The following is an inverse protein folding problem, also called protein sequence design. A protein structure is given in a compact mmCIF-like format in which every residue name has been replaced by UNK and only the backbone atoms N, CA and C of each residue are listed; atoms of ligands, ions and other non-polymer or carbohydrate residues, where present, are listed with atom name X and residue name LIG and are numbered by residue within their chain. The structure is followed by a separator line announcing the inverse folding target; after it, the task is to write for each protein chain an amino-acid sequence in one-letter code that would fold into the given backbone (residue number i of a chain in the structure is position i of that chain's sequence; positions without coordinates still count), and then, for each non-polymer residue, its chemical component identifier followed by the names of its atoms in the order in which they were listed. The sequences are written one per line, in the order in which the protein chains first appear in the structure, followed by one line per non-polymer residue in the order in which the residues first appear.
data_IF_652893298034
#
_entry.id   IF_652893298034
#
_cell.length_a   1.000
_cell.length_b   1.000
_cell.length_c   1.000
_cell.angle_alpha   90.00
_cell.angle_beta   90.00
_cell.angle_gamma   90.00
#
_symmetry.space_group_name_H-M   'P 1'
#
loop_
_entity.id
_entity.type
_entity.pdbx_description
1 polymer ?
#
# COMPACT_ATOMS: atom_id res chain seq x y z
N UNK A 1 19.15 1.93 1.05
CA UNK A 1 17.92 1.15 2.19
C UNK A 1 17.42 2.03 3.24
N UNK A 2 16.38 2.60 3.60
CA UNK A 2 15.72 2.88 4.79
C UNK A 2 14.89 2.24 5.07
N UNK A 3 15.69 1.82 6.91
CA UNK A 3 14.94 0.86 7.50
C UNK A 3 14.39 1.36 8.88
N UNK A 4 12.83 1.13 9.02
CA UNK A 4 12.11 1.70 10.04
C UNK A 4 11.41 0.71 10.68
N UNK A 5 11.06 0.66 11.75
CA UNK A 5 10.22 -0.35 12.49
C UNK A 5 9.32 -0.99 11.96
N UNK A 6 9.09 -1.87 11.37
CA UNK A 6 7.35 -2.91 10.91
C UNK A 6 7.30 -2.41 9.49
N UNK A 7 8.55 -1.25 8.71
CA UNK A 7 8.70 -0.74 7.90
C UNK A 7 7.62 0.20 7.73
N UNK A 8 7.51 0.58 9.11
CA UNK A 8 6.51 2.33 8.95
C UNK A 8 6.89 3.56 7.96
N UNK A 9 5.55 4.34 7.35
CA UNK A 9 6.15 5.13 6.38
C UNK A 9 6.23 6.15 6.79
N UNK A 10 7.09 6.60 6.60
CA UNK A 10 7.31 8.71 6.76
C UNK A 10 8.27 9.26 5.64
N UNK A 11 8.39 10.29 5.53
CA UNK A 11 8.96 11.37 4.95
C UNK A 11 9.93 10.46 3.91
N UNK A 12 10.99 9.83 4.97
CA UNK A 12 11.92 9.62 4.26
C UNK A 12 11.72 8.31 3.14
N UNK A 13 10.76 7.39 3.73
CA UNK A 13 10.42 6.52 2.67
C UNK A 13 9.27 6.97 1.32
N UNK A 14 8.68 7.66 1.85
CA UNK A 14 8.09 8.57 0.63
C UNK A 14 8.83 9.54 -0.43
N UNK A 15 10.20 9.88 0.10
CA UNK A 15 10.72 10.39 -1.09
C UNK A 15 11.57 9.37 -1.77
N UNK A 16 11.51 8.31 -1.04
CA UNK A 16 12.77 7.24 -1.27
C UNK A 16 11.63 6.57 -2.60
N UNK A 17 10.44 5.92 -2.34
CA UNK A 17 9.95 5.68 -3.34
C UNK A 17 9.20 6.40 -4.78
N UNK A 18 9.26 7.57 -4.22
CA UNK A 18 9.52 8.71 -5.34
C UNK A 18 10.07 8.42 -6.46
N UNK A 19 11.04 8.63 -5.96
CA UNK A 19 12.87 8.69 -6.41
C UNK A 19 13.31 7.38 -7.74
N UNK A 20 12.74 6.64 -7.15
CA UNK A 20 12.75 4.84 -6.76
C UNK A 20 11.90 4.43 -8.25
N UNK A 21 10.19 5.49 -8.27
CA UNK A 21 9.71 5.36 -8.98
C UNK A 21 9.97 6.16 -10.44
N UNK A 22 10.91 7.32 -10.40
CA UNK A 22 11.13 8.18 -11.46
C UNK A 22 12.32 7.52 -12.34
N UNK A 23 12.71 6.85 -11.29
CA UNK A 23 14.16 6.17 -11.79
C UNK A 23 13.74 5.07 -13.05
N UNK A 24 12.81 4.59 -12.46
CA UNK A 24 12.63 3.16 -12.87
C UNK A 24 11.69 3.55 -14.03
N UNK A 25 11.17 4.70 -14.61
CA UNK A 25 10.36 5.29 -15.69
C UNK A 25 11.40 5.82 -16.23
N UNK A 26 12.88 5.96 -16.05
CA UNK A 26 13.80 6.63 -16.78
C UNK A 26 14.18 5.73 -17.25
N UNK A 27 14.41 4.32 -16.70
CA UNK A 27 15.13 3.29 -17.21
C UNK A 27 14.22 2.53 -18.31
N UNK A 28 12.96 2.99 -18.23
CA UNK A 28 12.41 1.80 -19.14
C UNK A 28 11.87 0.41 -18.16
N UNK A 29 12.29 0.47 -16.88
CA UNK A 29 12.18 -1.12 -16.03
C UNK A 29 11.14 -0.82 -15.14
N UNK A 30 10.25 -1.90 -14.93
CA UNK A 30 9.17 -2.34 -13.57
C UNK A 30 10.14 -1.88 -11.99
N UNK A 31 9.32 -1.51 -11.37
CA UNK A 31 9.85 -0.67 -9.95
C UNK A 31 9.07 -2.01 -9.30
N UNK A 32 9.93 -3.06 -8.18
CA UNK A 32 9.66 -3.66 -7.52
C UNK A 32 9.74 -3.55 -5.87
N UNK A 33 8.65 -3.53 -5.43
CA UNK A 33 8.72 -3.28 -3.70
C UNK A 33 8.68 -4.20 -2.77
N UNK A 34 9.62 -4.51 -2.40
CA UNK A 34 10.02 -5.80 -1.96
C UNK A 34 10.50 -5.32 -0.12
N UNK A 35 9.86 -6.06 0.76
CA UNK A 35 10.46 -5.14 2.33
C UNK A 35 10.94 -6.52 2.89
N UNK A 36 11.88 -5.27 3.57
CA UNK A 36 12.78 -6.64 4.50
C UNK A 36 12.01 -6.89 6.10
N UNK A 37 12.73 -8.13 6.19
CA UNK A 37 12.05 -9.04 7.30
C UNK A 37 10.66 -9.43 6.87
N UNK A 38 10.15 -9.93 7.96
CA UNK A 38 8.65 -10.47 7.88
C UNK A 38 6.90 -9.61 7.17
N UNK A 39 7.42 -8.46 7.62
CA UNK A 39 5.89 -7.69 7.14
C UNK A 39 6.48 -6.68 5.99
N UNK A 40 5.18 -6.49 5.59
CA UNK A 40 5.27 -5.49 4.26
C UNK A 40 5.28 -3.68 4.84
N UNK A 41 4.49 -3.82 5.62
CA UNK A 41 4.29 -2.50 6.46
C UNK A 41 3.16 -1.95 7.24
N UNK A 42 3.02 -1.74 8.42
CA UNK A 42 2.53 -1.58 9.22
C UNK A 42 1.79 0.21 9.27
N UNK A 43 1.89 0.98 8.05
CA UNK A 43 1.18 2.33 7.51
C UNK A 43 2.47 3.15 8.49
N UNK A 44 1.39 4.25 8.65
CA UNK A 44 1.84 5.38 9.04
C UNK A 44 3.12 5.17 10.28
N UNK A 45 3.82 6.23 10.38
CA UNK A 45 4.54 5.87 11.84
C UNK A 45 3.93 7.00 12.73
N UNK A 46 3.47 6.40 13.74
CA UNK A 46 2.36 6.42 14.98
C UNK A 46 3.26 7.67 15.50
N UNK A 47 4.43 7.20 16.04
CA UNK A 47 5.24 7.89 16.99
C UNK A 47 5.89 9.46 16.14
N UNK A 48 5.74 9.52 14.99
CA UNK A 48 5.87 10.61 14.52
C UNK A 48 4.92 11.62 14.23
N UNK A 49 3.62 11.22 13.93
CA UNK A 49 2.34 11.69 14.10
C UNK A 49 1.97 12.16 15.45
N UNK A 50 2.03 11.65 16.55
CA UNK A 50 1.81 12.09 17.89
C UNK A 50 3.00 13.02 18.03
N UNK A 51 4.09 12.71 17.93
CA UNK A 51 5.15 14.04 18.02
C UNK A 51 4.57 15.08 17.37
N UNK A 52 4.21 15.16 16.27
CA UNK A 52 3.65 16.54 15.63
C UNK A 52 2.67 16.89 16.19
N UNK A 53 1.32 16.50 16.51
CA UNK A 53 0.46 16.72 17.35
C UNK A 53 0.55 17.31 18.44
N UNK A 54 1.55 16.73 19.61
CA UNK A 54 1.93 17.36 20.62
C UNK A 54 2.92 18.96 20.97
N UNK A 55 3.37 18.91 19.70
CA UNK A 55 4.26 20.20 19.85
C UNK A 55 3.61 20.84 18.69
N UNK A 56 1.95 20.73 18.57
CA UNK A 56 1.52 21.58 17.73
C UNK A 56 1.84 21.69 16.26
N UNK A 57 2.83 20.81 16.07
CA UNK A 57 3.69 21.41 14.31
C UNK A 57 2.56 20.59 13.29
N UNK A 58 1.33 21.23 13.08
CA UNK A 58 0.53 20.90 12.14
C UNK A 58 1.07 20.69 10.67
N UNK A 59 1.85 21.96 10.36
CA UNK A 59 2.51 22.12 9.08
C UNK A 59 3.16 20.59 8.54
N UNK A 60 3.92 19.97 9.48
CA UNK A 60 4.85 18.81 9.27
C UNK A 60 3.78 17.67 9.27
N UNK A 61 3.05 17.92 9.69
CA UNK A 61 1.83 16.35 9.45
C UNK A 61 1.17 17.00 8.21
N UNK A 62 0.79 18.24 8.12
CA UNK A 62 -0.09 18.49 6.75
C UNK A 62 1.02 18.16 5.54
N UNK A 63 2.11 18.08 5.77
CA UNK A 63 3.06 18.06 5.18
C UNK A 63 3.30 16.27 4.80
N UNK A 64 3.55 15.73 5.34
CA UNK A 64 3.52 14.04 5.55
C UNK A 64 2.18 13.64 4.68
N UNK A 65 0.82 13.90 5.12
CA UNK A 65 -0.25 13.33 4.42
C UNK A 65 -0.10 13.78 2.93
N UNK A 66 0.49 15.21 2.47
CA UNK A 66 0.27 15.63 0.92
C UNK A 66 1.52 14.44 0.48
N UNK A 67 2.48 14.65 0.84
CA UNK A 67 4.24 13.70 0.33
C UNK A 67 3.36 12.08 0.32
N UNK A 68 2.61 11.34 0.90
CA UNK A 68 2.27 10.30 1.31
C UNK A 68 0.89 9.94 -0.04
N UNK A 69 0.10 11.32 0.12
CA UNK A 69 -1.00 11.35 -1.16
C UNK A 69 -0.62 11.79 -2.36
N UNK A 70 0.90 12.25 -2.72
CA UNK A 70 1.75 12.42 -4.30
C UNK A 70 1.89 11.17 -4.46
N UNK A 71 2.91 10.58 -3.06
CA UNK A 71 3.74 9.12 -3.78
C UNK A 71 2.75 8.15 -4.30
N UNK A 72 1.56 7.48 -3.40
CA UNK A 72 0.57 6.90 -3.89
C UNK A 72 -0.28 7.33 -5.25
N UNK A 73 -0.35 8.17 -5.67
CA UNK A 73 -0.92 8.74 -6.89
C UNK A 73 0.59 8.42 -7.61
N UNK A 74 1.54 8.76 -7.20
CA UNK A 74 2.73 8.11 -8.62
C UNK A 74 2.70 7.07 -8.70
N UNK A 75 2.70 6.26 -7.61
CA UNK A 75 2.87 4.29 -8.17
C UNK A 75 1.66 3.74 -8.94
N UNK A 76 0.39 4.65 -8.65
CA UNK A 76 -0.30 4.12 -9.23
C UNK A 76 -0.44 4.52 -11.06
N UNK A 77 -0.06 5.92 -11.33
CA UNK A 77 -0.01 7.06 -12.40
C UNK A 77 1.14 6.79 -12.93
N UNK A 78 2.00 6.01 -12.37
CA UNK A 78 3.59 5.72 -12.89
C UNK A 78 3.11 5.19 -14.93
N UNK A 79 4.45 5.58 -15.58
CA UNK A 79 4.28 5.14 -17.14
C UNK A 79 5.11 3.62 -16.90
N UNK A 80 4.95 3.07 -15.31
CA UNK A 80 6.30 1.75 -15.10
C UNK A 80 5.02 0.75 -14.58
N UNK A 81 5.33 -0.81 -14.35
CA UNK A 81 4.75 -1.18 -13.72
C UNK A 81 5.07 -1.41 -12.21
N UNK A 82 4.73 -1.24 -11.05
CA UNK A 82 4.72 -1.07 -9.58
C UNK A 82 4.30 -1.89 -9.66
N UNK A 83 5.27 -3.43 -8.61
CA UNK A 83 5.12 -4.87 -7.90
C UNK A 83 5.45 -4.60 -6.94
N UNK A 84 4.32 -5.20 -6.18
CA UNK A 84 4.46 -4.76 -4.46
C UNK A 84 4.38 -6.42 -4.04
N UNK A 85 5.66 -6.82 -3.20
CA UNK A 85 5.60 -7.90 -2.92
C UNK A 85 5.53 -8.25 -1.61
N UNK A 86 4.14 -8.85 -1.56
CA UNK A 86 3.56 -8.39 0.11
C UNK A 86 3.36 -9.59 1.16
N UNK A 87 3.98 -9.71 2.40
CA UNK A 87 4.04 -10.35 3.57
C UNK A 87 4.06 -10.16 4.66
N UNK A 88 3.36 -11.02 5.44
CA UNK A 88 2.85 -10.62 6.87
C UNK A 88 2.14 -9.49 7.06
N UNK A 89 2.00 -8.47 7.36
CA UNK A 89 1.47 -7.35 7.87
C UNK A 89 1.38 -6.70 6.99
N UNK A 90 0.62 -5.97 6.09
CA UNK A 90 0.40 -4.52 5.36
C UNK A 90 -1.03 -3.84 5.79
N UNK A 91 -0.55 -2.73 6.69
CA UNK A 91 -2.23 -2.70 7.70
C UNK A 91 -2.04 -0.73 7.14
N UNK A 92 -3.19 -0.62 7.09
CA UNK A 92 -3.04 1.04 7.41
C UNK A 92 -3.04 1.71 5.93
N UNK A 93 -1.82 2.93 5.80
CA UNK A 93 -1.15 3.07 4.82
C UNK A 93 -0.33 1.99 4.16
N UNK A 94 0.20 1.10 4.67
CA UNK A 94 0.65 -0.18 4.09
C UNK A 94 -0.38 -1.04 2.99
N UNK A 95 -1.10 -0.71 3.36
CA UNK A 95 -2.16 -1.57 2.64
C UNK A 95 -3.13 -0.38 1.54
N UNK A 96 -2.70 0.59 1.89
CA UNK A 96 -2.79 1.78 0.85
C UNK A 96 -1.71 1.70 -0.44
N UNK A 97 -0.62 1.27 0.56
CA UNK A 97 0.61 1.15 -0.99
C UNK A 97 0.04 -0.24 -1.77
N UNK A 98 0.02 -1.22 -1.48
CA UNK A 98 -0.70 -2.38 -2.44
C UNK A 98 -2.05 -2.00 -2.82
N UNK A 99 -2.82 -1.15 -2.26
CA UNK A 99 -3.61 -0.85 -3.15
C UNK A 99 -3.50 0.22 -5.24
N UNK A 100 -2.61 0.85 -4.49
CA UNK A 100 -2.12 1.79 -5.36
C UNK A 100 -0.37 1.14 -6.52
N UNK A 101 -0.48 -0.41 -6.02
CA UNK A 101 0.50 -0.96 -7.38
C UNK A 101 -0.68 -1.55 -8.12
N UNK A 102 0.29 -1.68 -9.36
CA UNK A 102 0.34 -2.07 -10.85
C UNK A 102 -0.28 -3.76 -10.21
N UNK A 103 0.40 -4.31 -9.59
CA UNK A 103 0.37 -5.33 -9.70
C UNK A 103 0.79 -6.47 -8.21
N UNK A 104 0.61 -7.42 -7.28
CA UNK A 104 0.97 -7.60 -6.03
C UNK A 104 1.16 -8.79 -6.16
N UNK A 105 2.28 -9.76 -5.46
CA UNK A 105 2.59 -10.89 -5.11
C UNK A 105 2.46 -10.80 -4.02
N UNK A 106 1.49 -11.60 -3.44
CA UNK A 106 1.25 -11.76 -2.12
C UNK A 106 2.19 -13.14 -1.20
N UNK A 107 2.22 -13.41 -0.36
CA UNK A 107 1.96 -14.50 0.36
C UNK A 107 0.69 -14.98 1.00
N UNK A 108 0.46 -15.77 1.21
CA UNK A 108 -1.13 -16.59 1.61
C UNK A 108 -1.79 -16.00 2.64
N UNK A 109 -0.32 -15.87 3.76
CA UNK A 109 -0.57 -15.66 5.52
C UNK A 109 -0.54 -14.11 5.61
N UNK A 110 -0.85 -13.03 4.34
CA UNK A 110 -0.73 -11.57 4.15
C UNK A 110 -2.06 -11.55 4.93
N UNK A 111 -1.51 -10.56 5.90
CA UNK A 111 -2.57 -9.83 6.89
C UNK A 111 -3.10 -8.27 6.48
N UNK A 112 -4.24 -8.33 5.93
CA UNK A 112 -4.58 -6.42 5.20
C UNK A 112 -5.54 -5.77 5.33
N UNK A 113 -5.49 -4.38 5.78
CA UNK A 113 -6.82 -3.73 5.78
C UNK A 113 -6.00 -2.58 5.90
N UNK A 114 -7.33 -1.43 5.83
CA UNK A 114 -7.68 -0.19 6.09
C UNK A 114 -8.57 -0.22 7.62
N UNK A 115 -7.30 -0.10 8.51
CA UNK A 115 -7.49 -0.17 10.15
C UNK A 115 -7.49 0.87 10.75
N UNK A 116 -7.04 2.25 9.89
CA UNK A 116 -6.62 3.68 10.66
C UNK A 116 -7.55 3.65 11.86
N UNK A 117 -8.93 3.21 11.69
CA UNK A 117 -9.63 4.32 12.91
C UNK A 117 -9.40 3.53 14.34
N UNK A 118 -9.18 2.21 14.62
CA UNK A 118 -8.25 1.59 15.42
C UNK A 118 -7.34 2.91 16.35
N UNK A 119 -7.01 3.55 15.82
CA UNK A 119 -5.73 4.71 16.20
C UNK A 119 -6.78 5.79 16.41
N UNK A 120 -7.77 6.13 16.24
CA UNK A 120 -8.43 7.68 16.09
C UNK A 120 -8.17 8.64 14.48
N UNK A 121 -7.85 7.59 13.58
CA UNK A 121 -7.79 8.05 12.26
C UNK A 121 -8.41 7.63 11.44
N UNK A 122 -8.01 8.06 9.79
CA UNK A 122 -9.12 7.38 8.63
C UNK A 122 -7.98 7.43 7.77
N UNK A 123 -8.15 6.66 6.50
CA UNK A 123 -7.27 6.04 5.72
C UNK A 123 -7.34 7.73 4.72
N UNK A 124 -5.82 7.86 4.89
CA UNK A 124 -5.92 9.15 4.16
C UNK A 124 -4.90 9.79 3.31
N UNK A 125 -4.20 8.25 2.82
CA UNK A 125 -3.74 8.14 1.45
C UNK A 125 -4.28 6.86 0.34
N UNK A 126 -5.51 7.64 0.25
CA UNK A 126 -5.78 7.39 -1.08
C UNK A 126 -6.48 6.12 -0.54
N UNK A 127 -6.89 5.18 0.50
CA UNK A 127 -7.28 3.63 0.66
C UNK A 127 -8.99 4.38 0.26
N UNK A 128 -9.73 5.23 1.08
CA UNK A 128 -10.95 5.43 0.86
C UNK A 128 -11.17 5.45 -0.76
N UNK A 129 -10.58 6.35 -1.49
CA UNK A 129 -10.84 6.87 -2.92
C UNK A 129 -11.12 5.34 -3.46
N UNK A 130 -9.98 4.51 -3.82
CA UNK A 130 -9.64 3.27 -4.05
C UNK A 130 -10.73 2.33 -4.01
N UNK A 131 -10.85 2.56 -2.67
CA UNK A 131 -12.63 1.76 -2.27
C UNK A 131 -13.48 1.91 -2.91
N UNK A 132 -13.91 2.82 -3.30
CA UNK A 132 -14.92 3.95 -4.29
C UNK A 132 -14.69 3.51 -5.37
N UNK A 133 -13.89 3.88 -5.69
CA UNK A 133 -13.71 3.40 -7.35
C UNK A 133 -13.68 2.17 -7.80
N UNK A 134 -13.27 0.99 -6.74
CA UNK A 134 -13.31 -0.78 -6.84
C UNK A 134 -15.09 -0.80 -6.72
N UNK A 135 -15.91 -0.17 -6.16
CA UNK A 135 -17.18 -0.20 -5.77
C UNK A 135 -17.91 -0.30 -7.56
N UNK A 136 -17.12 0.36 -8.38
CA UNK A 136 -17.67 0.51 -9.63
C UNK A 136 -19.13 0.46 -9.94
N UNK A 137 -19.74 1.89 -8.85
CA UNK A 137 -20.61 1.98 -8.85
C UNK A 137 -21.52 1.02 -8.05
N UNK A 138 -21.80 -0.20 -7.55
CA UNK A 138 -22.38 -0.91 -7.01
C UNK A 138 -22.20 -0.74 -5.76
N UNK A 139 -24.09 -0.28 -5.30
CA UNK A 139 -24.22 0.55 -4.06
C UNK A 139 -23.96 -1.12 -2.81
N UNK A 140 -24.16 -2.29 -3.24
CA UNK A 140 -24.16 -3.55 -2.43
C UNK A 140 -22.52 -3.14 -1.84
N UNK A 141 -21.42 -3.30 -3.06
CA UNK A 141 -20.01 -3.30 -2.73
C UNK A 141 -19.36 -1.90 -2.03
N UNK A 142 -19.86 -1.09 -2.28
CA UNK A 142 -19.90 0.59 -1.64
C UNK A 142 -19.65 0.28 0.26
N UNK A 143 -21.26 -0.24 0.29
CA UNK A 143 -21.48 0.04 1.62
C UNK A 143 -20.86 -1.20 2.49
N UNK A 144 -20.35 -2.50 1.58
CA UNK A 144 -19.35 -3.36 2.38
C UNK A 144 -17.98 -2.58 2.61
N UNK A 145 -17.61 -2.54 1.70
CA UNK A 145 -15.94 -1.43 1.80
C UNK A 145 -16.62 -0.26 2.69
N UNK A 146 -17.29 0.49 2.84
CA UNK A 146 -17.71 1.27 4.12
C UNK A 146 -17.55 0.70 5.54
N UNK A 147 -18.17 -0.31 5.39
CA UNK A 147 -18.34 -0.96 6.58
C UNK A 147 -17.17 -1.83 7.23
N UNK A 148 -16.47 -2.39 6.24
CA UNK A 148 -14.92 -3.01 6.38
C UNK A 148 -13.96 -1.60 7.29
N UNK A 149 -13.74 -0.68 6.19
CA UNK A 149 -13.15 0.55 7.03
C UNK A 149 -13.85 0.78 8.53
N UNK A 150 -15.37 1.07 8.86
CA UNK A 150 -15.83 1.16 9.73
C UNK A 150 -15.31 0.61 11.01
N UNK A 151 -15.63 -0.98 10.84
CA UNK A 151 -15.39 -2.24 11.70
C UNK A 151 -13.55 -2.35 11.64
N UNK A 152 -12.76 -2.05 10.89
CA UNK A 152 -11.80 -2.09 10.87
C UNK A 152 -11.52 -3.99 10.24
N UNK A 153 -12.08 -4.21 9.62
CA UNK A 153 -11.74 -5.40 9.05
C UNK A 153 -10.39 -5.98 8.54
N UNK A 154 -9.92 -6.97 8.98
CA UNK A 154 -8.46 -6.99 8.13
C UNK A 154 -9.10 -8.45 7.54
N UNK A 155 -8.53 -8.37 6.28
CA UNK A 155 -8.07 -9.61 5.93
C UNK A 155 -7.03 -10.64 6.08
N UNK A 156 -7.14 -12.00 6.05
CA UNK A 156 -6.43 -12.50 7.22
C UNK A 156 -5.72 -13.62 6.13
N UNK A 157 -6.11 -13.03 4.78
CA UNK A 157 -5.08 -14.24 3.87
C UNK A 157 -5.36 -13.52 2.65
N UNK A 158 -4.31 -13.79 1.72
CA UNK A 158 -4.47 -12.47 0.27
C UNK A 158 -5.20 -12.67 -0.02
N UNK A 159 -6.11 -14.61 -0.43
CA UNK A 159 -7.45 -14.38 -0.97
C UNK A 159 -8.44 -14.11 -0.75
N UNK A 160 -8.53 -13.51 0.70
CA UNK A 160 -9.41 -12.63 1.42
C UNK A 160 -9.29 -11.37 1.04
N UNK A 161 -8.20 -10.83 0.90
CA UNK A 161 -7.65 -9.73 0.57
C UNK A 161 -8.19 -9.43 -0.98
N UNK A 162 -7.84 -10.42 -1.61
CA UNK A 162 -7.92 -10.30 -2.94
C UNK A 162 -9.79 -9.70 -3.50
N UNK A 163 -10.77 -10.92 -2.72
CA UNK A 163 -11.82 -10.94 -2.75
C UNK A 163 -12.51 -9.45 -2.14
N UNK A 164 -11.94 -9.06 -0.27
CA UNK A 164 -12.52 -8.21 0.00
C UNK A 164 -12.44 -6.66 -0.57
N UNK A 165 -11.29 -6.55 -1.08
CA UNK A 165 -10.65 -5.35 -1.59
C UNK A 165 -10.83 -5.48 -3.54
N UNK A 166 -10.99 -6.60 -4.09
CA UNK A 166 -11.81 -6.43 -5.15
C UNK A 166 -10.34 -6.18 -5.85
N UNK A 167 -9.21 -6.59 -5.93
CA UNK A 167 -7.47 -6.88 -6.15
C UNK A 167 -7.32 -7.97 -7.43
N UNK A 168 -7.71 -7.22 -8.69
CA UNK A 168 -7.79 -8.37 -9.96
C UNK A 168 -6.34 -8.78 -10.33
N UNK A 169 -5.29 -7.85 -10.17
CA UNK A 169 -4.24 -7.95 -10.65
C UNK A 169 -3.27 -8.69 -9.48
N UNK A 170 -3.67 -9.77 -8.86
CA UNK A 170 -2.53 -10.84 -7.95
C UNK A 170 -2.55 -12.25 -7.71
N UNK A 171 -1.46 -12.28 -7.38
CA UNK A 171 -0.91 -13.54 -7.53
C UNK A 171 -0.58 -13.80 -5.96
N UNK A 172 -0.90 -15.27 -5.24
CA UNK A 172 -0.41 -15.32 -4.43
C UNK A 172 0.00 -17.16 -4.04
N UNK A 173 1.39 -16.82 -3.24
CA UNK A 173 2.43 -17.93 -3.37
C UNK A 173 2.32 -17.94 -1.72
N UNK A 174 2.27 -19.43 -1.56
CA UNK A 174 1.87 -20.02 -0.22
C UNK A 174 3.55 -19.74 0.60
N UNK A 175 4.52 -20.06 -0.23
CA UNK A 175 5.82 -19.61 0.17
C UNK A 175 6.27 -18.33 0.49
N UNK A 176 6.36 -17.73 1.19
CA UNK A 176 6.89 -15.97 1.84
C UNK A 176 8.40 -16.41 1.44
N UNK A 177 9.06 -16.65 1.08
CA UNK A 177 10.73 -17.06 0.70
C UNK A 177 10.85 -16.75 -0.69
N UNK A 178 9.63 -16.90 -1.81
CA UNK A 178 9.39 -16.85 -2.74
C UNK A 178 8.72 -15.48 -3.81
N UNK A 179 8.13 -15.18 -3.21
CA UNK A 179 7.07 -13.80 -3.48
C UNK A 179 7.79 -13.42 -4.14
N UNK A 180 9.36 -12.74 -3.88
CA UNK A 180 10.48 -12.08 -5.19
C UNK A 180 10.21 -12.49 -6.12
N UNK A 181 11.16 -13.46 -6.12
CA UNK A 181 11.41 -14.32 -7.02
C UNK A 181 9.94 -14.49 -8.60
N UNK A 182 9.43 -14.82 -7.89
CA UNK A 182 7.55 -15.06 -8.20
C UNK A 182 7.10 -13.47 -8.82
N UNK A 183 7.72 -12.18 -8.61
CA UNK A 183 7.57 -11.48 -9.17
C UNK A 183 8.72 -11.13 -10.02
N UNK A 184 9.58 -11.57 -9.96
CA UNK A 184 10.33 -11.16 -11.11
C UNK A 184 10.62 -12.11 -12.61
N UNK A 185 9.45 -13.39 -12.09
CA UNK A 185 9.05 -14.42 -13.48
C UNK A 185 7.88 -13.57 -13.68
N UNK A 186 6.98 -12.56 -13.61
CA UNK A 186 6.20 -11.97 -14.22
C UNK A 186 6.13 -11.30 -15.42
N UNK A 187 5.63 -11.82 -16.42
CA UNK A 187 6.03 -11.20 -18.09
C UNK A 187 5.07 -10.15 -17.87
N UNK A 188 5.18 -8.79 -17.66
CA UNK A 188 4.19 -7.54 -17.82
C UNK A 188 4.45 -7.13 -18.91
N UNK A 189 3.84 -7.13 -19.82
CA UNK A 189 3.83 -5.82 -21.38
C UNK A 189 3.89 -4.77 -20.44
N UNK A 190 4.77 -4.14 -22.08
CA UNK A 190 4.79 -2.33 -21.05
C UNK A 190 3.53 -1.62 -20.69
N UNK A 191 3.49 -0.89 -19.60
CA UNK A 191 2.23 0.23 -19.39
C UNK A 191 1.73 0.88 -20.48
N UNK A 192 0.94 1.05 -20.59
CA UNK A 192 0.15 2.15 -21.49
C UNK A 192 -0.57 2.79 -20.69
N UNK A 193 0.02 4.50 -20.24
CA UNK A 193 -1.13 5.33 -19.16
C UNK A 193 -1.37 5.84 -20.27
#
# INVERSE_FOLDING_TARGET
MITTKMNCLNHNVFYLLQEAVSKAENDGKNLYIYPQGNNFSAGADLKLLLSYIEDDNFHDLENLLKVGQQTVLHLKYSGTHIVSCAKGVALRGGCELLLHSSYIVANQELNTGLVELGVGLIPSWGGVTEMFVRSNGDKTKLIRNIRNIIEQNKSSSADYFKADYEVENMQVNMNKHYILDEALKLNLSKKIV
#
